data_IF_752446553077
#
_entry.id   IF_752446553077
#
_cell.length_a   1.000
_cell.length_b   1.000
_cell.length_c   1.000
_cell.angle_alpha   90.00
_cell.angle_beta   90.00
_cell.angle_gamma   90.00
#
_symmetry.space_group_name_H-M   'P 1'
#
loop_
_entity.id
_entity.type
_entity.pdbx_description
1 polymer ?
#
# COMPACT_ATOMS: atom_id res chain seq x y z
N UNK A 1 -3.08 -8.42 11.39
CA UNK A 1 -2.06 -8.04 10.23
C UNK A 1 -0.66 -7.65 11.15
N UNK A 2 -0.03 -7.26 10.28
CA UNK A 2 1.63 -7.05 10.58
C UNK A 2 1.79 -5.51 11.20
N UNK A 3 2.76 -5.22 11.82
CA UNK A 3 3.41 -3.73 12.02
C UNK A 3 4.25 -3.57 10.74
N UNK A 4 3.26 -3.06 9.72
CA UNK A 4 4.63 -2.67 8.53
C UNK A 4 5.31 -1.78 9.07
N UNK A 5 5.35 -0.48 9.59
CA UNK A 5 6.28 0.27 9.97
C UNK A 5 7.29 0.03 10.94
N UNK A 6 7.18 -0.90 12.27
CA UNK A 6 8.11 -1.59 12.90
C UNK A 6 8.69 -2.20 12.26
N UNK A 7 8.28 -3.70 11.05
CA UNK A 7 9.01 -3.78 10.21
C UNK A 7 9.97 -3.18 9.46
N UNK A 8 9.44 -2.24 8.91
CA UNK A 8 10.48 -1.22 8.10
C UNK A 8 11.65 -0.42 9.22
N UNK A 9 11.34 -0.01 9.99
CA UNK A 9 11.94 0.48 11.56
C UNK A 9 13.45 -0.67 11.64
N UNK A 10 12.50 -1.89 11.66
CA UNK A 10 13.62 -2.64 12.29
C UNK A 10 14.81 -3.99 10.81
N UNK A 11 14.09 -3.58 9.76
CA UNK A 11 15.03 -4.46 9.03
C UNK A 11 14.90 -3.88 7.68
N UNK A 12 14.22 -2.60 7.63
CA UNK A 12 14.44 -2.07 5.96
C UNK A 12 15.56 -1.53 5.79
N UNK A 13 17.05 -1.52 6.50
CA UNK A 13 17.86 -1.46 5.92
C UNK A 13 18.70 -3.02 5.16
N UNK A 14 18.11 -3.66 5.15
CA UNK A 14 17.92 -5.61 4.91
C UNK A 14 17.67 -5.92 4.30
N UNK A 15 16.21 -5.42 4.21
CA UNK A 15 15.40 -6.31 3.39
C UNK A 15 14.22 -5.30 2.48
N UNK A 16 14.16 -5.67 1.48
CA UNK A 16 13.12 -5.42 0.89
C UNK A 16 11.47 -5.86 1.27
N UNK A 17 9.97 -5.04 1.45
CA UNK A 17 8.91 -5.52 1.56
C UNK A 17 8.24 -5.07 0.49
N UNK A 18 6.99 -6.18 -0.09
CA UNK A 18 5.76 -6.11 -0.68
C UNK A 18 4.69 -6.41 0.06
N UNK A 19 3.36 -5.95 -0.46
CA UNK A 19 2.54 -5.72 -0.67
C UNK A 19 1.89 -4.83 0.74
N UNK A 20 0.73 -5.40 2.00
CA UNK A 20 0.13 -4.97 2.90
C UNK A 20 -1.02 -3.83 3.06
N UNK A 21 -1.33 -3.70 1.57
CA UNK A 21 -3.08 -3.17 1.55
C UNK A 21 -4.14 -4.38 1.72
N UNK A 22 -4.58 -4.08 2.44
CA UNK A 22 -5.85 -5.13 3.37
C UNK A 22 -7.05 -5.60 1.75
N UNK A 23 -6.53 -6.54 0.89
CA UNK A 23 -7.12 -7.53 0.10
C UNK A 23 -9.01 -7.68 0.53
N UNK A 24 -8.91 -8.13 1.46
CA UNK A 24 -10.10 -8.55 2.35
C UNK A 24 -11.19 -7.87 2.39
N UNK A 25 -10.80 -6.66 3.05
CA UNK A 25 -11.73 -5.47 3.55
C UNK A 25 -11.50 -4.91 2.32
N UNK A 26 -10.59 -3.54 2.34
CA UNK A 26 -10.43 -2.54 1.40
C UNK A 26 -10.64 -2.57 0.20
N UNK A 27 -9.74 -3.64 -0.41
CA UNK A 27 -10.04 -3.73 -1.72
C UNK A 27 -11.67 -4.19 -2.54
N UNK A 28 -11.80 -5.18 -1.56
CA UNK A 28 -13.34 -5.19 -1.97
C UNK A 28 -14.91 -4.98 -1.61
N UNK A 29 -14.61 -3.92 -0.33
CA UNK A 29 -16.04 -3.33 0.16
C UNK A 29 -15.67 -2.25 0.56
N UNK A 30 -14.40 -1.32 0.26
CA UNK A 30 -14.14 -0.16 0.56
C UNK A 30 -14.27 1.40 -0.48
N UNK A 31 -14.97 2.36 0.27
CA UNK A 31 -14.37 3.45 -1.12
C UNK A 31 -13.56 3.47 -1.62
N UNK A 32 -13.03 4.81 -2.61
CA UNK A 32 -12.36 5.02 -3.44
C UNK A 32 -11.78 5.53 -2.22
N UNK A 33 -12.21 6.34 -1.53
CA UNK A 33 -11.36 6.84 -0.05
C UNK A 33 -10.95 5.95 0.96
N UNK A 34 -11.35 4.98 1.00
CA UNK A 34 -11.03 3.79 1.76
C UNK A 34 -9.05 3.76 0.98
N UNK A 35 -9.32 3.12 -0.06
CA UNK A 35 -8.62 2.47 -0.53
C UNK A 35 -7.37 3.83 -1.25
N UNK A 36 -7.43 5.04 -1.54
CA UNK A 36 -6.69 5.87 -1.36
C UNK A 36 -6.01 6.07 -0.01
N UNK A 37 -6.55 6.35 1.18
CA UNK A 37 -5.91 6.69 2.43
C UNK A 37 -5.25 5.07 2.57
N UNK A 38 -5.63 3.68 2.53
CA UNK A 38 -4.58 2.92 2.47
C UNK A 38 -3.50 2.37 1.86
N UNK A 39 -3.66 2.93 0.91
CA UNK A 39 -2.37 2.91 -0.01
C UNK A 39 -1.23 4.30 0.55
N UNK A 40 -1.80 5.70 0.82
CA UNK A 40 -1.45 6.43 1.87
C UNK A 40 -0.14 5.84 3.14
N UNK A 41 -1.57 5.24 3.73
CA UNK A 41 -0.96 4.62 5.17
C UNK A 41 0.27 3.62 4.77
N UNK A 42 -0.10 2.62 3.94
CA UNK A 42 0.77 1.96 3.47
C UNK A 42 2.51 2.62 3.27
N UNK A 43 2.63 3.70 2.01
CA UNK A 43 3.55 4.17 1.70
C UNK A 43 4.00 5.23 2.62
N UNK A 44 3.61 5.51 3.76
CA UNK A 44 3.74 6.26 4.32
C UNK A 44 4.83 5.16 6.03
N UNK A 45 3.97 4.30 5.51
CA UNK A 45 4.41 3.28 6.95
C UNK A 45 6.26 2.56 6.59
N UNK A 46 6.05 2.51 5.01
CA UNK A 46 7.09 1.20 4.37
C UNK A 46 7.60 1.86 3.15
N UNK A 47 7.41 3.42 2.73
CA UNK A 47 8.06 3.94 1.63
C UNK A 47 9.52 4.43 1.78
N UNK A 48 9.37 5.05 2.78
CA UNK A 48 10.75 5.84 3.03
C UNK A 48 12.00 5.07 3.10
N UNK A 49 12.77 5.76 2.42
CA UNK A 49 14.35 5.09 1.75
C UNK A 49 13.97 4.32 0.61
N UNK A 50 12.69 3.80 0.22
CA UNK A 50 12.73 2.98 -0.84
C UNK A 50 13.07 1.79 -0.48
N UNK A 51 12.95 0.24 -1.31
CA UNK A 51 12.61 -0.96 -0.65
C UNK A 51 11.84 -1.65 -0.44
N UNK A 52 10.34 -0.73 -0.59
CA UNK A 52 9.31 -1.28 -1.14
C UNK A 52 7.69 -1.37 -2.01
N UNK A 53 7.36 -2.33 -2.10
CA UNK A 53 6.48 -2.96 -3.02
C UNK A 53 5.52 -2.73 -2.35
N UNK A 54 4.42 -1.36 -2.34
CA UNK A 54 2.92 -1.35 -2.26
C UNK A 54 2.15 -2.26 -3.15
N UNK A 55 1.28 -2.74 -2.40
CA UNK A 55 0.41 -3.70 -3.26
C UNK A 55 -0.50 -4.66 -2.25
N UNK A 56 -1.45 -5.59 -3.06
CA UNK A 56 -2.30 -5.88 -2.04
C UNK A 56 -1.56 -6.93 -1.09
N UNK A 57 -2.55 -7.50 0.04
CA UNK A 57 -1.58 -8.15 1.07
C UNK A 57 -1.90 -10.25 1.09
N UNK A 58 -2.53 -10.43 -0.02
CA UNK A 58 -2.60 -10.98 -0.58
C UNK A 58 -3.38 -11.26 -2.24
N UNK A 59 -3.34 -12.37 -3.11
CA UNK A 59 -4.15 -12.33 -4.09
C UNK A 59 -5.52 -11.52 -4.48
N UNK A 60 -5.67 -10.85 -5.59
CA UNK A 60 -7.01 -10.54 -5.83
C UNK A 60 -7.34 -11.49 -6.91
N UNK A 61 -8.88 -11.88 -5.91
CA UNK A 61 -9.62 -12.61 -6.85
C UNK A 61 -11.01 -12.42 -6.97
N UNK A 62 -11.65 -11.54 -6.43
CA UNK A 62 -12.95 -11.04 -6.34
C UNK A 62 -13.07 -9.81 -6.41
N UNK A 63 -12.04 -8.62 -6.82
CA UNK A 63 -12.06 -6.93 -6.39
C UNK A 63 -12.61 -6.54 -7.08
N UNK A 64 -13.73 -6.04 -7.20
CA UNK A 64 -13.65 -4.52 -8.46
C UNK A 64 -13.55 -4.49 -8.85
N UNK A 65 -13.10 -4.42 -10.80
CA UNK A 65 -12.17 -3.65 -11.31
C UNK A 65 -12.09 -2.21 -10.92
N UNK A 66 -13.15 -1.69 -10.70
CA UNK A 66 -13.47 -0.39 -10.11
C UNK A 66 -12.36 0.32 -9.20
N UNK A 67 -12.35 -0.63 -8.17
CA UNK A 67 -11.20 -0.54 -6.94
C UNK A 67 -9.97 -0.68 -7.63
N UNK A 68 -9.83 -1.45 -8.44
CA UNK A 68 -8.34 -2.08 -8.56
C UNK A 68 -7.45 -0.61 -9.49
N UNK A 69 -8.88 0.50 -10.46
CA UNK A 69 -8.19 1.02 -10.93
C UNK A 69 -7.75 2.17 -9.94
N UNK A 70 -8.74 2.31 -8.81
CA UNK A 70 -8.33 3.41 -7.57
C UNK A 70 -7.17 2.89 -7.36
N UNK A 71 -6.85 1.84 -6.76
CA UNK A 71 -5.76 1.26 -6.28
C UNK A 71 -4.66 1.62 -7.08
N UNK A 72 -4.76 1.38 -8.12
CA UNK A 72 -3.58 2.00 -9.45
C UNK A 72 -3.28 3.26 -9.31
N UNK A 73 -4.34 4.15 -9.74
CA UNK A 73 -4.29 5.60 -9.83
C UNK A 73 -3.46 5.88 -8.26
N UNK A 74 -3.86 5.54 -7.22
CA UNK A 74 -3.30 6.00 -6.14
C UNK A 74 -1.70 5.85 -6.01
N UNK A 75 -1.39 4.56 -6.49
CA UNK A 75 -0.09 4.02 -6.45
C UNK A 75 0.55 4.75 -7.09
N UNK A 76 0.13 5.21 -8.58
CA UNK A 76 0.78 5.94 -9.04
C UNK A 76 0.99 7.52 -8.67
N UNK A 77 0.47 7.58 -8.27
CA UNK A 77 0.21 8.89 -7.25
C UNK A 77 1.41 9.41 -6.68
N UNK A 78 1.05 8.37 -5.39
CA UNK A 78 1.80 8.84 -4.12
C UNK A 78 3.19 7.56 -4.30
N UNK A 79 3.36 6.73 -5.28
CA UNK A 79 4.78 6.24 -5.41
C UNK A 79 6.46 6.72 -5.85
N UNK A 80 5.67 8.02 -6.14
CA UNK A 80 6.74 9.12 -6.54
C UNK A 80 7.89 9.37 -5.70
N UNK A 81 9.45 9.54 -6.11
CA UNK A 81 10.22 10.66 -4.88
C UNK A 81 10.31 11.63 -5.10
N UNK A 82 10.53 12.74 -4.10
CA UNK A 82 10.33 12.58 -2.69
C UNK A 82 8.91 12.58 -2.63
N UNK A 83 8.69 11.62 -1.92
CA UNK A 83 7.39 11.16 -1.64
C UNK A 83 6.26 12.56 -0.82
N UNK A 84 5.88 12.20 -1.85
CA UNK A 84 4.59 13.62 -1.59
C UNK A 84 3.33 12.78 -1.11
N UNK A 85 2.79 13.31 0.06
CA UNK A 85 1.39 12.40 0.82
C UNK A 85 0.35 13.52 1.46
N UNK A 86 0.59 14.81 0.83
CA UNK A 86 -0.19 15.92 1.12
C UNK A 86 -1.35 15.54 0.00
#
# INVERSE_FOLDING_TARGET
GVDLTYLKQTLGDKLSFMGGIDSSRILNFGTSKDIVEEVKRCVKAAGNNGGYFVGPSHNILTTPMENLKVLRDAIEKYRKYPLNLN
#
